data_IF_272841048811
#
_entry.id   IF_272841048811
#
_cell.length_a   1.000
_cell.length_b   1.000
_cell.length_c   1.000
_cell.angle_alpha   90.00
_cell.angle_beta   90.00
_cell.angle_gamma   90.00
#
_symmetry.space_group_name_H-M   'P 1'
#
loop_
_entity.id
_entity.type
_entity.pdbx_description
1 polymer ?
#
# COMPACT_ATOMS: atom_id res chain seq x y z
N UNK A 1 -27.02 -2.63 16.13
CA UNK A 1 -27.25 -2.23 15.14
C UNK A 1 -25.94 -1.06 15.21
N UNK A 2 -25.02 -1.42 13.96
CA UNK A 2 -23.60 -0.79 13.79
C UNK A 2 -23.82 1.05 14.04
N UNK A 3 -23.20 1.38 14.98
CA UNK A 3 -23.81 3.03 15.43
C UNK A 3 -23.51 3.45 14.14
N UNK A 4 -24.14 4.87 13.71
CA UNK A 4 -23.82 5.61 13.14
C UNK A 4 -22.53 6.72 13.80
N UNK A 5 -21.25 7.34 12.73
CA UNK A 5 -20.34 7.84 13.36
C UNK A 5 -21.12 9.39 13.72
N UNK A 6 -20.71 10.05 14.45
CA UNK A 6 -21.03 11.36 15.05
C UNK A 6 -20.18 12.49 14.65
N UNK A 7 -19.61 12.45 13.77
CA UNK A 7 -18.83 13.16 12.51
C UNK A 7 -18.16 12.33 11.27
N UNK A 8 -18.01 12.67 10.21
CA UNK A 8 -17.68 12.49 8.73
C UNK A 8 -17.11 13.18 8.24
N UNK A 9 -15.60 13.26 7.76
CA UNK A 9 -14.98 14.10 7.01
C UNK A 9 -14.66 13.27 6.12
N UNK A 10 -14.80 13.50 4.94
CA UNK A 10 -14.01 13.45 3.36
C UNK A 10 -12.77 14.33 3.29
N UNK A 11 -11.91 13.91 3.15
CA UNK A 11 -10.12 14.19 3.34
C UNK A 11 -9.97 14.16 2.02
N UNK A 12 -10.22 13.63 1.41
CA UNK A 12 -9.71 13.08 -0.29
C UNK A 12 -10.94 12.48 -0.66
N UNK A 13 -11.22 12.53 -2.27
CA UNK A 13 -11.60 11.52 -3.27
C UNK A 13 -11.74 9.92 -2.49
N UNK A 14 -10.81 9.25 -2.23
CA UNK A 14 -11.13 8.38 -1.43
C UNK A 14 -10.55 8.15 -0.37
N UNK A 15 -10.14 8.75 0.64
CA UNK A 15 -9.98 8.59 1.87
C UNK A 15 -11.02 9.49 2.65
N UNK A 16 -11.61 8.74 3.99
CA UNK A 16 -12.92 8.97 4.73
C UNK A 16 -12.02 9.14 6.14
N UNK A 17 -12.73 10.44 6.86
CA UNK A 17 -12.42 10.13 8.80
C UNK A 17 -13.12 10.15 9.35
N UNK A 18 -13.71 8.98 10.10
CA UNK A 18 -14.97 9.56 11.30
C UNK A 18 -14.67 9.59 12.56
N UNK A 19 -15.57 10.04 13.72
CA UNK A 19 -15.16 10.21 15.08
C UNK A 19 -16.75 9.68 15.19
N UNK A 20 -16.19 8.99 16.08
CA UNK A 20 -16.74 8.12 17.27
C UNK A 20 -16.61 8.58 19.02
N UNK A 21 -17.82 9.25 19.24
CA UNK A 21 -17.44 10.14 20.88
C UNK A 21 -17.73 9.09 21.44
N UNK A 22 -19.02 8.01 21.79
CA UNK A 22 -19.31 7.07 22.34
C UNK A 22 -19.73 5.50 21.86
N UNK A 23 -19.70 4.79 23.50
CA UNK A 23 -19.79 3.72 22.54
C UNK A 23 -18.61 2.62 22.16
N UNK A 24 -18.88 1.35 21.94
CA UNK A 24 -17.09 0.43 22.05
C UNK A 24 -16.56 0.45 20.90
N UNK A 25 -16.94 1.75 19.59
CA UNK A 25 -16.02 1.77 18.82
C UNK A 25 -15.57 3.55 18.98
N UNK A 26 -15.46 3.87 20.15
CA UNK A 26 -14.96 5.26 20.29
C UNK A 26 -13.50 5.41 19.79
N UNK A 27 -13.14 6.74 19.27
CA UNK A 27 -12.27 7.37 18.42
C UNK A 27 -12.11 7.36 17.56
N UNK A 28 -11.45 7.86 16.59
CA UNK A 28 -11.13 7.91 14.79
C UNK A 28 -10.73 6.91 14.07
N UNK A 29 -11.32 6.93 13.35
CA UNK A 29 -11.91 5.35 12.27
C UNK A 29 -11.30 6.35 10.78
N UNK A 30 -10.70 6.16 9.87
CA UNK A 30 -9.99 6.36 8.59
C UNK A 30 -10.10 5.38 8.01
N UNK A 31 -10.87 5.47 7.05
CA UNK A 31 -11.58 4.42 5.77
C UNK A 31 -10.73 5.04 4.44
N UNK A 32 -10.18 4.36 3.69
CA UNK A 32 -9.93 4.19 2.39
C UNK A 32 -10.15 3.32 1.27
N UNK A 33 -10.96 4.15 0.47
CA UNK A 33 -11.63 3.18 -0.67
C UNK A 33 -10.84 2.24 -1.78
N UNK A 34 -9.48 2.98 -1.92
CA UNK A 34 -8.66 2.42 -2.99
C UNK A 34 -7.92 0.85 -2.37
N UNK A 35 -7.97 1.01 -0.94
CA UNK A 35 -7.26 0.08 -0.11
C UNK A 35 -8.91 -1.16 0.19
N UNK A 36 -10.13 -0.30 0.36
CA UNK A 36 -11.07 -1.07 0.82
C UNK A 36 -11.53 -1.68 2.03
N UNK A 37 -10.68 -0.69 2.80
CA UNK A 37 -10.26 -1.07 4.56
C UNK A 37 -10.19 0.19 4.83
N UNK A 38 -9.89 -0.01 6.66
CA UNK A 38 -9.76 1.00 7.47
C UNK A 38 -8.62 1.02 7.74
N UNK A 39 -7.58 2.12 7.39
CA UNK A 39 -6.13 2.35 7.87
C UNK A 39 -6.01 2.30 8.86
N UNK A 40 -6.68 3.36 9.76
CA UNK A 40 -6.65 3.62 11.19
C UNK A 40 -8.19 3.20 12.08
N UNK A 41 -7.75 2.30 13.49
CA UNK A 41 -9.05 1.97 14.05
C UNK A 41 -8.38 2.27 15.36
N UNK A 42 -10.20 3.40 15.63
CA UNK A 42 -10.38 3.33 17.24
C UNK A 42 -8.94 4.51 17.67
N UNK A 43 -8.13 5.03 16.75
CA UNK A 43 -7.37 6.11 17.28
C UNK A 43 -8.00 7.10 17.95
N UNK A 44 -6.84 7.66 19.04
CA UNK A 44 -7.58 8.46 20.17
C UNK A 44 -7.74 9.66 20.36
N UNK A 45 -6.87 9.79 18.92
CA UNK A 45 -7.43 11.18 18.28
C UNK A 45 -6.43 11.16 16.85
N UNK A 46 -7.66 12.09 15.80
CA UNK A 46 -7.22 12.61 14.74
C UNK A 46 -5.98 12.49 14.20
N UNK A 47 -4.64 12.77 15.05
CA UNK A 47 -3.03 12.88 14.48
C UNK A 47 -3.08 11.69 15.00
N UNK A 48 -3.32 10.32 15.66
CA UNK A 48 -2.97 9.40 15.43
C UNK A 48 -3.69 8.61 14.53
N UNK A 49 -4.69 8.58 14.19
CA UNK A 49 -5.12 8.26 12.95
C UNK A 49 -4.31 8.41 11.44
N UNK A 50 -3.87 9.79 11.40
CA UNK A 50 -3.08 10.21 10.11
C UNK A 50 -1.77 9.69 10.40
N UNK A 51 -0.63 9.35 11.58
CA UNK A 51 0.17 8.94 11.49
C UNK A 51 0.21 7.34 11.74
N UNK A 52 -0.66 6.57 12.01
CA UNK A 52 -0.97 5.26 11.64
C UNK A 52 -1.38 5.14 9.92
N UNK A 53 -2.24 5.92 9.64
CA UNK A 53 -2.49 5.76 8.08
C UNK A 53 -0.83 5.83 6.98
N UNK A 54 0.02 7.24 7.47
CA UNK A 54 0.85 7.70 6.89
C UNK A 54 1.89 6.47 6.61
N UNK A 55 2.32 5.51 8.03
CA UNK A 55 2.74 4.55 8.74
C UNK A 55 2.76 3.58 7.81
N UNK A 56 1.17 2.96 7.39
CA UNK A 56 0.69 1.81 6.43
C UNK A 56 1.48 2.60 5.40
N UNK A 57 1.43 3.46 4.60
CA UNK A 57 1.67 3.93 3.39
C UNK A 57 3.06 3.46 3.63
N UNK A 58 3.71 3.93 4.39
CA UNK A 58 5.52 4.15 3.80
C UNK A 58 5.80 2.66 4.13
N UNK A 59 4.84 1.49 4.71
CA UNK A 59 5.72 0.22 4.69
C UNK A 59 5.17 -0.37 3.29
N UNK A 60 4.04 0.04 2.93
CA UNK A 60 3.66 -0.37 1.49
C UNK A 60 4.70 0.12 0.30
N UNK A 61 4.50 1.16 0.41
CA UNK A 61 5.79 1.93 -0.39
C UNK A 61 7.25 0.71 -0.26
N UNK A 62 7.17 0.89 0.66
CA UNK A 62 9.00 0.05 0.42
C UNK A 62 8.68 -1.63 0.46
N UNK A 63 7.54 -2.20 0.45
CA UNK A 63 7.32 -3.82 0.10
C UNK A 63 7.19 -3.60 -1.21
N UNK A 64 6.53 -2.61 -1.61
CA UNK A 64 6.29 -2.61 -3.61
C UNK A 64 8.02 -2.56 -4.36
N UNK A 65 8.46 -0.83 -3.53
CA UNK A 65 9.66 -1.04 -4.44
C UNK A 65 11.04 -2.01 -3.95
N UNK A 66 10.82 -2.62 -3.30
CA UNK A 66 11.50 -4.03 -2.97
C UNK A 66 11.12 -5.59 -3.54
N UNK A 67 10.20 -5.39 -3.83
CA UNK A 67 9.60 -6.25 -4.95
C UNK A 67 9.67 -5.85 -6.35
N UNK A 68 9.72 -4.77 -6.54
CA UNK A 68 9.54 -4.29 -8.16
C UNK A 68 11.04 -3.89 -8.34
N UNK A 69 12.16 -4.05 -7.39
CA UNK A 69 13.49 -3.93 -7.54
C UNK A 69 14.50 -5.80 -7.98
N UNK A 70 13.42 -6.50 -7.02
CA UNK A 70 13.56 -8.15 -7.01
C UNK A 70 13.14 -8.71 -8.76
N UNK A 71 12.02 -8.22 -9.30
CA UNK A 71 11.53 -9.01 -10.63
C UNK A 71 12.47 -7.84 -11.40
N UNK A 72 12.74 -6.59 -11.53
CA UNK A 72 13.53 -5.99 -12.53
C UNK A 72 14.33 -6.43 -12.46
N UNK A 73 15.51 -7.16 -11.30
CA UNK A 73 17.02 -8.22 -11.69
C UNK A 73 16.83 -9.25 -11.61
N UNK A 74 16.11 -9.87 -11.72
CA UNK A 74 15.46 -11.18 -12.74
C UNK A 74 14.48 -11.03 -13.79
N UNK A 75 14.73 -9.80 -14.43
CA UNK A 75 14.11 -9.51 -16.08
C UNK A 75 15.84 -9.22 -16.62
N UNK A 76 16.25 -8.31 -15.94
CA UNK A 76 17.46 -8.01 -16.08
C UNK A 76 18.63 -9.12 -16.25
N UNK A 77 18.54 -9.93 -15.37
CA UNK A 77 19.64 -11.12 -15.60
C UNK A 77 18.70 -12.16 -16.70
N UNK A 78 17.71 -12.43 -16.76
CA UNK A 78 17.26 -13.38 -18.12
C UNK A 78 17.47 -12.39 -19.20
N UNK A 79 17.39 -11.34 -19.18
CA UNK A 79 17.67 -10.55 -20.70
C UNK A 79 18.93 -11.32 -21.19
N UNK A 80 19.60 -10.28 -20.13
CA UNK A 80 21.03 -11.07 -20.59
C UNK A 80 21.33 -12.21 -21.04
N UNK A 81 21.21 -13.73 -20.05
CA UNK A 81 21.38 -14.69 -20.32
C UNK A 81 20.66 -15.34 -21.60
N UNK A 82 19.68 -14.19 -21.90
CA UNK A 82 19.21 -15.00 -23.60
C UNK A 82 19.92 -14.08 -24.27
N UNK A 83 20.71 -12.95 -24.51
CA UNK A 83 21.41 -12.53 -25.24
C UNK A 83 22.50 -13.26 -25.65
N UNK A 84 23.69 -13.52 -24.27
CA UNK A 84 24.75 -14.52 -24.48
C UNK A 84 24.33 -15.36 -25.13
N UNK A 85 23.36 -16.24 -25.19
CA UNK A 85 23.07 -17.42 -26.18
C UNK A 85 22.94 -17.56 -27.11
N UNK A 86 22.30 -15.83 -27.33
CA UNK A 86 21.84 -16.26 -29.14
C UNK A 86 23.43 -15.58 -29.78
N UNK A 87 24.46 -15.19 -29.11
CA UNK A 87 25.52 -15.06 -29.79
C UNK A 87 26.22 -16.22 -29.53
N UNK A 88 26.59 -17.56 -28.98
CA UNK A 88 27.23 -18.47 -28.63
C UNK A 88 26.57 -19.53 -29.94
N UNK A 89 25.16 -19.29 -30.55
CA UNK A 89 24.95 -20.09 -31.40
C UNK A 89 25.13 -19.95 -33.12
N UNK A 90 26.16 -19.09 -33.43
CA UNK A 90 26.33 -18.39 -34.55
C UNK A 90 27.95 -18.88 -34.95
N UNK A 91 28.59 -19.80 -34.09
CA UNK A 91 29.91 -19.94 -34.35
C UNK A 91 29.82 -21.59 -34.85
N UNK A 92 29.24 -22.24 -35.23
CA UNK A 92 29.03 -23.37 -35.62
C UNK A 92 28.80 -23.80 -37.23
N UNK A 93 30.10 -23.21 -38.18
CA UNK A 93 30.50 -22.84 -39.37
C UNK A 93 31.72 -22.66 -39.45
N UNK A 94 33.01 -23.88 -39.34
CA UNK A 94 33.86 -24.20 -40.20
C UNK A 94 34.91 -25.00 -39.68
#
# INVERSE_FOLDING_TARGET
>A
MSQKPDSVVELSDTLTLCEFKSGGDRGFWLYDETRGMNLAMKATTEREAFVETLTYYQERLARIESAYFELKKRVDDFVINVREKDDDDDDDCF
#
